data_IF_395419903909
#
_entry.id   IF_395419903909
#
_cell.length_a   1.000
_cell.length_b   1.000
_cell.length_c   1.000
_cell.angle_alpha   90.00
_cell.angle_beta   90.00
_cell.angle_gamma   90.00
#
_symmetry.space_group_name_H-M   'P 1'
#
loop_
_entity.id
_entity.type
_entity.pdbx_description
1 polymer ?
#
# COMPACT_ATOMS: atom_id res chain seq x y z
N UNK A 1 12.93 -22.04 25.57
CA UNK A 1 13.97 -21.15 24.58
C UNK A 1 12.66 -21.01 23.53
N UNK A 2 12.16 -19.91 23.16
CA UNK A 2 11.43 -19.60 21.99
C UNK A 2 12.33 -18.78 21.17
N UNK A 3 12.54 -19.07 19.87
CA UNK A 3 13.12 -18.61 18.87
C UNK A 3 12.82 -17.12 18.89
N UNK A 4 14.38 -15.96 18.40
CA UNK A 4 13.89 -14.21 18.20
C UNK A 4 13.67 -14.31 16.55
N UNK A 5 12.21 -15.06 15.89
CA UNK A 5 12.10 -14.44 14.76
C UNK A 5 11.79 -13.11 15.25
N UNK A 6 11.65 -12.48 14.20
CA UNK A 6 11.16 -11.21 13.48
C UNK A 6 9.98 -11.18 12.49
N UNK A 7 8.73 -10.10 12.82
CA UNK A 7 8.00 -10.02 11.59
C UNK A 7 7.78 -8.96 10.72
N UNK A 8 8.95 -9.14 9.82
CA UNK A 8 8.88 -8.17 8.63
C UNK A 8 7.55 -8.27 7.86
N UNK A 9 6.45 -7.26 7.32
CA UNK A 9 5.58 -7.33 6.54
C UNK A 9 5.79 -6.39 5.13
N UNK A 10 6.12 -6.99 4.11
CA UNK A 10 6.03 -5.66 2.87
C UNK A 10 5.23 -5.67 2.27
N UNK A 11 4.32 -4.28 2.43
CA UNK A 11 3.16 -3.78 2.29
C UNK A 11 3.34 -2.83 0.77
N UNK A 12 3.83 -3.61 0.13
CA UNK A 12 4.33 -2.51 -1.28
C UNK A 12 3.60 -2.37 -2.88
N UNK A 13 2.16 -2.80 -1.67
CA UNK A 13 1.16 -3.51 -3.21
C UNK A 13 -0.82 -2.73 -2.57
N UNK A 14 -0.10 -1.69 -1.53
CA UNK A 14 -1.55 -1.51 -1.04
C UNK A 14 -2.60 -0.82 -1.56
N UNK A 15 -2.24 0.29 -2.43
CA UNK A 15 -3.33 1.03 -3.02
C UNK A 15 -3.87 0.05 -4.16
N UNK A 16 -3.22 -1.10 -4.68
CA UNK A 16 -3.64 -2.19 -5.80
C UNK A 16 -4.61 -3.25 -4.55
N UNK A 17 -4.68 -2.79 -3.60
CA UNK A 17 -5.48 -4.36 -2.75
C UNK A 17 -6.75 -3.64 -2.09
N UNK A 18 -6.88 -2.26 -1.95
CA UNK A 18 -7.47 -1.29 -1.03
C UNK A 18 -9.27 -1.75 -1.70
N UNK A 19 -9.33 -1.62 -3.23
CA UNK A 19 -10.61 -2.04 -4.08
C UNK A 19 -11.31 -3.10 -3.63
N UNK A 20 -11.17 -3.99 -3.28
CA UNK A 20 -11.63 -5.33 -3.46
C UNK A 20 -12.84 -5.51 -2.46
N UNK A 21 -13.38 -4.08 -1.53
CA UNK A 21 -14.49 -4.46 -0.57
C UNK A 21 -15.68 -4.40 -0.96
N UNK A 22 -15.92 -4.06 -2.37
CA UNK A 22 -17.44 -4.31 -3.10
C UNK A 22 -17.74 -5.62 -3.95
N UNK A 23 -17.06 -6.50 -4.27
CA UNK A 23 -17.24 -7.52 -5.34
C UNK A 23 -17.19 -8.83 -5.38
N UNK A 24 -17.33 -9.15 -3.51
CA UNK A 24 -17.34 -10.70 -3.64
C UNK A 24 -18.11 -11.19 -2.12
N UNK A 25 -18.64 -11.84 -1.91
CA UNK A 25 -18.82 -12.59 -0.42
C UNK A 25 -18.30 -13.37 0.26
N UNK A 26 -16.98 -13.30 -0.35
CA UNK A 26 -15.80 -13.93 0.24
C UNK A 26 -14.82 -12.55 0.47
N UNK A 27 -15.07 -11.23 0.25
CA UNK A 27 -14.26 -10.00 0.69
C UNK A 27 -13.37 -9.52 1.85
N UNK A 28 -12.24 -10.43 1.18
CA UNK A 28 -11.03 -10.62 1.54
C UNK A 28 -10.35 -9.00 1.06
N UNK A 29 -10.51 -8.10 1.73
CA UNK A 29 -10.10 -6.52 1.59
C UNK A 29 -8.19 -6.70 1.45
N UNK A 30 -7.71 -5.69 1.56
CA UNK A 30 -6.23 -5.70 2.31
C UNK A 30 -6.35 -5.31 3.29
N UNK A 31 -5.79 -6.20 4.56
CA UNK A 31 -5.47 -5.96 5.67
C UNK A 31 -4.18 -5.88 6.26
N UNK A 32 -3.91 -4.43 6.61
CA UNK A 32 -2.09 -3.76 6.91
C UNK A 32 -2.19 -4.78 8.27
N UNK A 33 -0.58 -5.64 8.46
CA UNK A 33 -0.30 -5.80 10.02
C UNK A 33 -0.93 -5.24 10.99
N UNK A 34 -0.67 -3.70 10.66
CA UNK A 34 -1.17 -2.69 11.77
C UNK A 34 -2.17 -2.66 12.28
N UNK A 35 -3.44 -3.81 11.35
CA UNK A 35 -4.69 -3.81 11.84
C UNK A 35 -4.96 -4.56 12.20
N UNK A 36 -4.41 -5.64 13.05
CA UNK A 36 -4.00 -6.97 13.47
C UNK A 36 -3.74 -6.58 14.84
N UNK A 37 -4.69 -7.05 15.99
CA UNK A 37 -4.21 -7.23 17.63
C UNK A 37 -3.27 -8.25 17.31
N UNK A 38 -2.05 -8.14 16.94
CA UNK A 38 -0.84 -9.35 16.87
C UNK A 38 -0.46 -10.21 18.11
N UNK A 39 -1.02 -9.71 19.58
CA UNK A 39 -0.92 -10.58 20.75
C UNK A 39 -2.12 -10.94 20.95
N UNK A 40 -3.00 -10.54 20.38
CA UNK A 40 -4.58 -11.38 20.61
C UNK A 40 -4.52 -11.97 19.77
N UNK A 41 -4.49 -12.31 18.82
CA UNK A 41 -4.66 -13.07 17.50
C UNK A 41 -3.71 -13.85 17.17
N UNK A 42 -2.53 -13.56 17.35
CA UNK A 42 -1.15 -14.55 16.81
C UNK A 42 -0.52 -14.71 17.86
N UNK A 43 -0.70 -14.35 19.35
CA UNK A 43 0.36 -14.63 20.64
C UNK A 43 1.94 -13.90 19.72
N UNK A 44 1.89 -13.04 19.24
CA UNK A 44 3.00 -12.36 18.34
C UNK A 44 3.27 -10.66 19.47
N UNK A 45 3.96 -11.06 19.79
CA UNK A 45 5.00 -9.89 20.58
C UNK A 45 5.01 -8.61 19.98
N UNK A 46 4.22 -7.52 19.88
CA UNK A 46 3.92 -6.47 18.91
C UNK A 46 5.71 -5.48 18.88
N UNK A 47 5.78 -5.37 19.52
CA UNK A 47 7.43 -4.80 19.82
C UNK A 47 8.72 -5.51 18.66
N UNK A 48 7.91 -6.44 17.54
CA UNK A 48 8.68 -7.37 16.96
C UNK A 48 8.02 -7.54 15.28
N UNK A 49 7.20 -6.29 15.59
CA UNK A 49 6.28 -5.43 14.25
C UNK A 49 6.76 -4.64 13.23
N UNK A 50 7.25 -4.88 11.97
CA UNK A 50 7.99 -4.15 11.18
C UNK A 50 6.79 -4.25 9.76
N UNK A 51 6.05 -2.56 9.58
CA UNK A 51 5.18 -2.71 8.42
C UNK A 51 6.34 -1.81 7.81
N UNK A 52 6.67 -2.15 6.21
CA UNK A 52 7.24 -1.66 5.14
C UNK A 52 6.25 -1.44 4.01
N UNK A 53 6.53 -0.21 3.37
CA UNK A 53 6.19 0.38 2.42
C UNK A 53 6.54 0.85 1.72
N UNK A 54 6.91 1.27 -0.11
CA UNK A 54 7.10 2.03 -0.87
C UNK A 54 6.56 2.41 -2.10
N UNK A 55 6.62 3.74 -2.74
CA UNK A 55 6.51 3.92 -3.72
C UNK A 55 6.32 3.66 -4.35
N UNK A 56 6.88 2.84 -4.89
CA UNK A 56 7.52 2.05 -6.23
C UNK A 56 6.19 1.45 -7.14
N UNK A 57 5.73 0.24 -6.41
CA UNK A 57 4.54 -0.69 -7.27
C UNK A 57 3.10 -0.08 -7.06
N UNK A 58 3.12 1.22 -6.17
CA UNK A 58 1.60 1.56 -6.04
C UNK A 58 1.27 3.05 -6.85
N UNK A 59 2.77 3.37 -7.07
CA UNK A 59 2.67 5.05 -7.81
C UNK A 59 3.34 4.73 -9.25
N UNK A 60 4.03 3.51 -9.41
CA UNK A 60 5.00 3.43 -10.40
C UNK A 60 6.40 4.15 -10.14
N UNK A 61 7.09 4.86 -9.03
CA UNK A 61 7.56 6.07 -8.68
C UNK A 61 8.88 5.56 -8.47
N UNK A 62 9.43 4.46 -8.67
CA UNK A 62 10.51 3.03 -8.41
C UNK A 62 12.23 4.12 -8.16
N UNK A 63 11.65 5.49 -9.29
CA UNK A 63 13.30 6.82 -9.07
C UNK A 63 13.18 7.46 -7.92
N UNK A 64 11.54 7.64 -7.43
CA UNK A 64 11.46 8.68 -6.23
C UNK A 64 12.47 8.29 -5.04
N UNK A 65 12.56 6.77 -4.94
CA UNK A 65 13.15 5.98 -3.52
C UNK A 65 12.94 6.40 -3.11
N UNK A 66 10.83 6.35 -2.68
CA UNK A 66 10.60 6.59 -1.46
C UNK A 66 10.23 5.52 -0.98
N UNK A 67 10.82 4.62 0.31
CA UNK A 67 10.11 3.43 1.52
C UNK A 67 10.27 4.30 2.69
N UNK A 68 8.81 3.66 3.50
CA UNK A 68 8.45 3.97 4.62
C UNK A 68 8.74 3.06 5.79
N UNK A 69 9.23 2.85 6.66
CA UNK A 69 9.06 1.66 8.00
C UNK A 69 8.19 2.44 9.15
N UNK A 70 7.20 1.49 9.49
CA UNK A 70 6.54 1.89 10.54
C UNK A 70 6.76 0.93 11.72
N UNK A 71 6.93 1.20 12.59
CA UNK A 71 7.16 0.23 13.66
C UNK A 71 6.80 0.79 15.00
N UNK A 72 5.43 0.08 15.33
CA UNK A 72 4.62 0.62 17.05
C UNK A 72 5.14 0.58 18.33
N UNK A 73 6.05 -0.24 18.64
CA UNK A 73 6.33 -0.53 19.76
C UNK A 73 7.82 -1.10 20.08
N UNK A 74 8.90 -0.69 19.16
CA UNK A 74 10.29 -1.00 19.13
C UNK A 74 11.08 0.57 18.91
N UNK A 75 10.94 0.95 20.37
CA UNK A 75 11.64 2.39 20.12
C UNK A 75 13.28 2.37 19.54
N UNK A 76 14.16 1.24 20.01
CA UNK A 76 15.86 1.17 20.32
C UNK A 76 15.93 0.74 18.38
N UNK A 77 14.98 0.15 17.72
CA UNK A 77 14.73 -0.07 16.18
C UNK A 77 14.71 1.00 15.31
N UNK A 78 13.27 1.58 15.94
CA UNK A 78 13.53 2.82 15.45
C UNK A 78 14.63 3.93 15.75
N UNK A 79 15.11 4.04 16.02
CA UNK A 79 16.17 4.86 16.75
C UNK A 79 17.39 4.17 15.75
N UNK A 80 17.68 2.92 15.88
CA UNK A 80 18.80 2.34 14.68
C UNK A 80 18.26 2.91 13.14
N UNK A 81 16.97 2.24 13.02
CA UNK A 81 16.77 2.67 11.46
C UNK A 81 16.71 4.19 11.24
N UNK A 82 16.07 5.37 12.00
CA UNK A 82 16.52 6.36 11.87
C UNK A 82 18.02 6.65 11.90
N UNK A 83 19.32 6.23 12.38
CA UNK A 83 20.78 6.51 12.14
C UNK A 83 20.55 5.91 10.77
N UNK A 84 20.91 5.15 10.63
CA UNK A 84 21.04 4.77 8.86
C UNK A 84 20.07 4.91 7.79
N UNK A 85 18.75 5.64 8.27
CA UNK A 85 18.43 6.70 7.31
C UNK A 85 19.24 8.34 6.87
N UNK A 86 20.11 8.03 7.90
CA UNK A 86 20.91 9.43 7.40
C UNK A 86 21.70 8.95 6.22
N UNK A 87 21.88 7.96 5.70
CA UNK A 87 22.64 7.75 4.55
C UNK A 87 22.05 7.30 3.41
N UNK A 88 20.43 7.18 3.52
CA UNK A 88 19.72 6.76 2.35
C UNK A 88 18.26 8.26 2.66
N UNK A 89 18.74 9.42 2.34
CA UNK A 89 17.88 10.46 2.18
C UNK A 89 17.13 10.45 1.47
N UNK A 90 16.00 10.61 1.14
CA UNK A 90 15.02 10.81 0.09
C UNK A 90 15.00 12.75 -0.57
N UNK A 91 15.41 12.60 -1.64
CA UNK A 91 15.11 14.08 -2.39
C UNK A 91 14.29 15.30 -2.19
N UNK A 92 14.86 16.17 -1.52
CA UNK A 92 13.95 17.04 -0.84
C UNK A 92 12.38 17.10 -1.84
N UNK A 93 13.10 17.25 -3.09
CA UNK A 93 11.70 17.23 -4.14
C UNK A 93 10.54 16.45 -4.49
N UNK A 94 11.79 14.93 -3.66
CA UNK A 94 10.57 13.81 -3.82
C UNK A 94 9.60 14.02 -2.67
N UNK A 95 10.22 14.57 -1.36
CA UNK A 95 9.41 14.86 -0.19
C UNK A 95 8.52 15.45 -0.51
N UNK A 96 9.12 16.86 -0.84
CA UNK A 96 7.97 18.22 -0.70
C UNK A 96 6.64 17.61 -2.05
N UNK A 97 6.88 16.68 -2.98
CA UNK A 97 5.89 16.22 -3.61
C UNK A 97 5.12 15.32 -3.29
N UNK A 98 5.60 14.24 -2.60
CA UNK A 98 4.92 12.81 -1.77
C UNK A 98 3.87 13.79 -0.35
N UNK A 99 4.46 14.48 0.30
CA UNK A 99 3.56 15.28 1.13
C UNK A 99 2.92 15.98 0.88
N UNK A 100 2.96 16.81 -0.01
CA UNK A 100 1.55 17.87 -0.81
C UNK A 100 1.04 16.77 -1.33
N UNK A 101 1.41 15.51 -2.25
CA UNK A 101 0.14 15.02 -2.68
C UNK A 101 -0.60 14.49 -1.66
N UNK A 102 -0.15 13.36 -0.60
CA UNK A 102 -0.96 12.83 0.45
C UNK A 102 -1.58 13.75 1.43
N UNK A 103 -1.16 15.26 1.46
CA UNK A 103 -2.01 16.09 2.58
C UNK A 103 -3.37 16.84 1.38
N UNK A 104 -2.99 16.89 0.41
CA UNK A 104 -3.56 17.71 -0.87
C UNK A 104 -5.16 17.14 -0.45
N UNK A 105 -5.93 18.11 0.27
CA UNK A 105 -7.17 18.04 -0.09
C UNK A 105 -7.95 18.95 -1.43
N UNK A 106 -8.75 18.49 -1.94
CA UNK A 106 -9.22 18.05 -3.40
C UNK A 106 -10.04 19.63 -3.22
N UNK A 107 -9.29 20.57 -3.16
CA UNK A 107 -9.65 21.92 -3.67
C UNK A 107 -9.45 22.35 -4.90
N UNK A 108 -8.46 21.71 -5.88
CA UNK A 108 -8.03 21.87 -6.93
C UNK A 108 -8.60 20.77 -7.60
N UNK A 109 -9.75 20.01 -7.48
CA UNK A 109 -10.59 19.48 -8.81
C UNK A 109 -11.79 19.72 -9.04
N UNK A 110 -12.33 19.82 -9.58
CA UNK A 110 -13.27 20.11 -10.21
C UNK A 110 -14.83 19.65 -9.00
N UNK A 111 -15.43 20.93 -8.29
CA UNK A 111 -16.08 20.09 -7.09
C UNK A 111 -17.60 19.52 -8.27
N UNK A 112 -17.72 18.32 -7.69
CA UNK A 112 -19.06 17.12 -8.07
C UNK A 112 -20.19 18.43 -7.39
N UNK A 113 -21.00 18.41 -8.57
CA UNK A 113 -22.38 19.47 -8.06
C UNK A 113 -22.97 18.96 -7.39
N UNK A 114 -23.39 19.13 -6.07
CA UNK A 114 -24.59 19.03 -5.20
C UNK A 114 -24.16 18.20 -4.45
N UNK A 115 -23.54 18.20 -3.12
CA UNK A 115 -23.99 17.96 -1.87
C UNK A 115 -22.97 16.28 -1.42
N UNK A 116 -21.54 15.78 -2.50
CA UNK A 116 -21.31 14.80 -1.97
C UNK A 116 -19.99 15.71 -1.52
N UNK A 117 -19.97 14.45 -0.25
CA UNK A 117 -17.81 14.73 0.46
C UNK A 117 -16.80 15.13 -0.49
N UNK A 118 -16.55 15.93 0.00
CA UNK A 118 -14.40 16.52 -0.58
C UNK A 118 -13.86 15.30 -0.41
N UNK A 119 -13.66 14.33 -1.52
CA UNK A 119 -13.03 13.23 -1.49
C UNK A 119 -11.39 13.58 -1.88
N UNK A 120 -10.72 13.11 -1.25
CA UNK A 120 -9.15 13.76 -1.17
C UNK A 120 -8.51 13.58 -2.75
N UNK A 121 -6.72 14.00 -3.42
CA UNK A 121 -6.31 13.73 -4.40
C UNK A 121 -6.22 12.19 -4.12
N UNK A 122 -5.78 11.52 -2.91
CA UNK A 122 -5.14 10.13 -3.01
C UNK A 122 -6.41 9.16 -3.35
N UNK A 123 -7.98 9.72 -2.91
CA UNK A 123 -9.28 8.51 -2.86
C UNK A 123 -8.94 8.80 -4.56
N UNK A 124 -9.17 9.97 -5.36
CA UNK A 124 -9.42 10.12 -6.54
C UNK A 124 -8.07 9.31 -7.45
N UNK A 125 -6.89 9.84 -7.02
CA UNK A 125 -5.83 8.77 -7.41
C UNK A 125 -6.37 6.73 -7.12
N UNK A 126 -6.58 6.32 -5.64
CA UNK A 126 -7.07 5.38 -5.56
C UNK A 126 -8.30 4.22 -6.42
N UNK A 127 -9.34 5.35 -6.77
CA UNK A 127 -10.41 4.86 -7.36
C UNK A 127 -9.65 4.74 -9.18
N UNK A 128 -9.32 5.61 -9.47
CA UNK A 128 -8.89 5.75 -11.20
C UNK A 128 -7.71 4.74 -11.12
N UNK A 129 -6.65 4.53 -10.40
CA UNK A 129 -5.69 3.48 -10.40
C UNK A 129 -5.93 2.03 -10.58
N UNK A 130 -7.15 1.94 -9.45
CA UNK A 130 -7.33 0.77 -9.35
C UNK A 130 -8.64 0.36 -10.51
N UNK A 131 -9.44 1.45 -11.12
CA UNK A 131 -10.45 0.93 -12.25
C UNK A 131 -8.94 0.41 -13.40
N UNK A 132 -8.01 1.15 -13.45
CA UNK A 132 -6.90 0.99 -14.80
C UNK A 132 -6.50 -0.56 -14.65
N UNK A 133 -6.19 -0.73 -13.72
CA UNK A 133 -5.62 -1.95 -13.41
C UNK A 133 -6.91 -3.37 -13.31
N UNK A 134 -7.31 -3.16 -12.85
CA UNK A 134 -8.94 -4.08 -13.03
C UNK A 134 -8.72 -4.15 -14.47
N UNK A 135 -9.26 -3.29 -15.50
CA UNK A 135 -9.17 -3.12 -17.20
C UNK A 135 -8.15 -3.85 -17.19
N UNK A 136 -6.67 -3.67 -16.72
CA UNK A 136 -5.40 -4.06 -17.80
C UNK A 136 -5.47 -5.72 -17.12
N UNK A 137 -5.71 -5.84 -15.82
CA UNK A 137 -5.66 -7.49 -15.37
C UNK A 137 -6.71 -8.54 -16.35
N UNK A 138 -8.12 -7.57 -16.70
CA UNK A 138 -9.32 -8.19 -17.23
C UNK A 138 -8.44 -8.93 -18.85
N UNK A 139 -8.23 -7.13 -19.51
CA UNK A 139 -7.38 -7.53 -21.00
C UNK A 139 -6.36 -9.13 -21.29
N UNK A 140 -5.47 -8.75 -20.21
CA UNK A 140 -4.07 -9.71 -19.92
C UNK A 140 -5.01 -11.25 -19.65
N UNK A 141 -5.60 -11.04 -18.85
CA UNK A 141 -6.53 -12.92 -18.51
C UNK A 141 -7.42 -13.19 -19.95
N UNK A 142 -8.18 -12.33 -20.85
CA UNK A 142 -8.62 -12.52 -21.41
C UNK A 142 -7.97 -13.27 -22.89
N UNK A 143 -6.94 -12.35 -22.79
CA UNK A 143 -6.24 -12.87 -23.58
C UNK A 143 -5.04 -14.15 -23.34
N UNK A 144 -4.91 -14.30 -22.47
CA UNK A 144 -4.71 -15.87 -21.70
C UNK A 144 -5.06 -16.97 -22.02
N UNK A 145 -6.81 -16.60 -21.79
CA UNK A 145 -7.89 -17.46 -22.23
C UNK A 145 -7.73 -17.90 -23.17
N UNK A 146 -7.39 -17.02 -24.40
CA UNK A 146 -7.62 -16.93 -25.55
C UNK A 146 -6.16 -17.76 -26.23
N UNK A 147 -5.37 -18.13 -25.61
CA UNK A 147 -4.28 -18.95 -25.76
C UNK A 147 -3.89 -20.36 -24.88
N UNK A 148 -5.29 -20.59 -24.34
CA UNK A 148 -5.14 -21.75 -23.59
C UNK A 148 -3.85 -21.39 -22.18
N UNK A 149 -3.77 -20.53 -21.76
CA UNK A 149 -2.53 -20.09 -20.55
C UNK A 149 -3.52 -20.13 -19.21
N UNK A 150 -3.31 -20.76 -18.52
CA UNK A 150 -4.34 -20.72 -17.02
C UNK A 150 -3.79 -19.36 -16.57
N UNK A 151 -4.65 -18.71 -15.98
CA UNK A 151 -4.38 -17.49 -14.85
C UNK A 151 -4.70 -18.17 -14.00
N UNK A 152 -3.45 -17.80 -12.66
CA UNK A 152 -4.40 -17.88 -11.14
C UNK A 152 -5.32 -16.47 -10.85
N UNK A 153 -6.12 -16.70 -10.48
CA UNK A 153 -6.91 -15.60 -9.70
C UNK A 153 -6.39 -14.50 -8.29
N UNK A 154 -5.78 -14.15 -9.24
CA UNK A 154 -5.00 -12.77 -8.12
C UNK A 154 -5.59 -11.84 -8.02
N UNK A 155 -5.93 -11.43 -6.33
CA UNK A 155 -6.33 -9.95 -5.85
C UNK A 155 -5.70 -8.74 -5.89
N UNK A 156 -4.34 -9.02 -5.61
CA UNK A 156 -3.18 -8.66 -5.45
C UNK A 156 -1.76 -8.53 -6.73
N UNK A 157 -1.37 -7.36 -7.07
CA UNK A 157 -0.12 -7.14 -7.79
C UNK A 157 -0.82 -7.66 -9.32
N UNK A 158 -0.42 -7.01 -10.41
CA UNK A 158 -0.60 -6.89 -11.48
C UNK A 158 0.63 -7.82 -12.11
N UNK A 159 0.80 -9.01 -11.99
CA UNK A 159 1.99 -10.05 -12.66
C UNK A 159 0.94 -10.87 -12.93
#
# INVERSE_FOLDING_TARGET
MREPWCFVSGEESIVHAADNQHASSDGAGFHSVLSVDAEADAGCDPSRIVALWSASKDFGATSARLAVAVIPQNDLLKAALSSLSFSFRISSLADCFFSTFLSAKSSYLPKPSSGSEEKSLVDVYLIENSARLRNAKRHLSDWCLSKNIQVLDSNFGAH
#
